data_IF_316503228612
#
_entry.id   IF_316503228612
#
_cell.length_a   1.000
_cell.length_b   1.000
_cell.length_c   1.000
_cell.angle_alpha   90.00
_cell.angle_beta   90.00
_cell.angle_gamma   90.00
#
_symmetry.space_group_name_H-M   'P 1'
#
loop_
_entity.id
_entity.type
_entity.pdbx_description
1 polymer ?
#
# COMPACT_ATOMS: atom_id res chain seq x y z
N UNK A 1 -5.52 -2.16 31.53
CA UNK A 1 -4.94 -3.29 30.29
C UNK A 1 -6.02 -3.73 30.26
N UNK A 2 -6.19 -3.84 28.58
CA UNK A 2 -7.43 -4.79 28.57
C UNK A 2 -6.88 -6.38 28.10
N UNK A 3 -7.31 -7.20 29.19
CA UNK A 3 -6.75 -8.54 28.99
C UNK A 3 -6.71 -9.28 27.76
N UNK A 4 -5.60 -9.65 27.02
CA UNK A 4 -5.82 -9.67 25.65
C UNK A 4 -5.46 -11.15 25.93
N UNK A 5 -6.38 -11.89 25.25
CA UNK A 5 -6.46 -13.28 24.85
C UNK A 5 -6.10 -13.94 23.59
N UNK A 6 -4.17 -14.73 23.67
CA UNK A 6 -3.27 -14.70 22.55
C UNK A 6 -4.47 -15.75 21.41
N UNK A 7 -5.48 -16.64 21.59
CA UNK A 7 -6.03 -17.37 21.16
C UNK A 7 -6.61 -16.61 19.95
N UNK A 8 -7.32 -15.32 20.03
CA UNK A 8 -7.93 -14.61 19.35
C UNK A 8 -7.13 -14.46 18.11
N UNK A 9 -6.17 -14.23 18.19
CA UNK A 9 -5.16 -13.44 17.34
C UNK A 9 -4.69 -14.48 15.71
N UNK A 10 -4.98 -15.11 15.50
CA UNK A 10 -4.52 -16.14 14.24
C UNK A 10 -3.16 -15.88 14.17
N UNK A 11 -2.05 -15.72 14.57
CA UNK A 11 -0.96 -15.55 14.88
C UNK A 11 -0.39 -14.10 14.46
N UNK A 12 -1.38 -12.82 14.50
CA UNK A 12 -1.08 -11.47 14.38
C UNK A 12 -0.80 -11.06 16.25
N UNK A 13 0.41 -10.58 16.51
CA UNK A 13 0.26 -10.08 17.66
C UNK A 13 0.07 -8.43 18.19
N UNK A 14 -0.44 -7.94 16.73
CA UNK A 14 -0.23 -6.56 16.76
C UNK A 14 -1.58 -6.14 16.93
N UNK A 15 -2.14 -6.82 16.02
CA UNK A 15 -3.48 -6.43 15.61
C UNK A 15 -3.64 -5.47 14.40
N UNK A 16 -2.48 -5.50 13.99
CA UNK A 16 -2.33 -4.47 12.61
C UNK A 16 -1.60 -4.89 11.05
N UNK A 17 -2.12 -6.19 11.49
CA UNK A 17 -1.41 -7.05 9.64
C UNK A 17 -2.39 -6.60 9.19
N UNK A 18 -3.95 -6.73 8.85
CA UNK A 18 -4.79 -6.14 8.06
C UNK A 18 -5.04 -4.64 8.12
N UNK A 19 -4.30 -4.20 8.61
CA UNK A 19 -4.56 -2.66 9.00
C UNK A 19 -3.95 -1.46 7.44
N UNK A 20 -5.63 -1.34 7.29
CA UNK A 20 -5.63 0.01 5.75
C UNK A 20 -4.55 0.62 5.88
N UNK A 21 -3.53 1.26 6.51
CA UNK A 21 -2.67 1.90 6.60
C UNK A 21 -1.70 1.87 8.04
N UNK A 22 -0.62 1.26 7.78
CA UNK A 22 0.25 1.24 8.70
C UNK A 22 1.09 1.87 8.98
N UNK A 23 1.26 2.68 10.55
CA UNK A 23 2.33 3.67 10.79
C UNK A 23 3.41 2.64 11.66
N UNK A 24 4.71 3.64 11.59
CA UNK A 24 5.69 3.32 12.30
C UNK A 24 5.75 3.75 13.66
N UNK A 25 6.74 2.84 14.48
CA UNK A 25 6.95 3.37 15.69
C UNK A 25 5.98 3.34 16.85
N UNK A 26 4.68 2.47 16.90
CA UNK A 26 4.05 1.73 17.79
C UNK A 26 4.41 0.00 17.83
N UNK A 27 3.15 -0.34 17.66
CA UNK A 27 2.85 -1.78 17.84
C UNK A 27 3.73 -2.62 16.28
N UNK A 28 3.12 -1.41 15.15
CA UNK A 28 3.94 -1.93 13.97
C UNK A 28 4.75 -3.02 13.88
N UNK A 29 4.78 -4.54 13.13
CA UNK A 29 5.77 -4.99 12.90
C UNK A 29 5.99 -5.13 11.53
N UNK A 30 5.05 -4.84 11.08
CA UNK A 30 5.97 -5.23 9.50
C UNK A 30 5.78 -3.76 9.20
N UNK A 31 6.51 -3.44 7.67
CA UNK A 31 6.66 -2.70 6.78
C UNK A 31 5.85 -1.45 6.79
N UNK A 32 5.96 -0.50 7.31
CA UNK A 32 5.06 1.10 7.64
C UNK A 32 4.61 1.63 6.66
N UNK A 33 3.68 1.59 6.15
CA UNK A 33 2.67 2.67 4.76
C UNK A 33 3.14 3.99 5.17
N UNK A 34 3.38 4.85 6.65
CA UNK A 34 4.15 6.18 6.96
C UNK A 34 4.74 5.83 8.14
N UNK A 35 5.77 6.89 7.85
CA UNK A 35 6.95 7.25 8.91
C UNK A 35 6.76 8.27 8.88
N UNK A 36 6.87 9.05 10.48
CA UNK A 36 7.02 10.63 11.13
C UNK A 36 7.78 10.68 12.08
N UNK A 37 8.81 11.36 11.99
CA UNK A 37 8.92 12.29 13.66
C UNK A 37 8.24 13.45 13.46
N UNK A 38 7.64 13.53 14.96
CA UNK A 38 7.29 14.22 15.39
C UNK A 38 8.34 15.65 16.11
N UNK A 39 7.93 16.72 16.59
CA UNK A 39 8.89 17.94 16.99
C UNK A 39 9.82 17.35 18.40
N UNK A 40 9.02 16.39 19.01
CA UNK A 40 9.70 15.91 20.49
C UNK A 40 11.05 14.56 19.78
N UNK A 41 10.85 14.46 18.69
CA UNK A 41 11.99 13.70 18.32
C UNK A 41 11.11 12.23 18.26
N UNK A 42 9.96 12.36 19.11
CA UNK A 42 9.51 10.84 19.03
C UNK A 42 8.91 10.39 17.80
N UNK A 43 9.23 9.27 17.22
CA UNK A 43 8.76 8.28 15.66
C UNK A 43 7.83 8.00 15.96
N UNK A 44 6.67 7.59 17.12
CA UNK A 44 5.88 7.36 17.06
C UNK A 44 4.54 7.33 16.59
N UNK A 45 3.76 6.70 15.41
CA UNK A 45 2.89 7.33 15.22
C UNK A 45 1.29 6.06 15.73
N UNK A 46 0.37 6.34 15.80
CA UNK A 46 -0.70 5.33 16.28
C UNK A 46 -1.91 6.19 14.92
N UNK A 47 -2.45 5.34 14.62
CA UNK A 47 -3.31 6.05 13.76
C UNK A 47 -4.92 5.02 14.18
N UNK A 48 -5.96 5.66 14.86
CA UNK A 48 -7.16 5.60 15.33
C UNK A 48 -8.39 5.69 14.32
N UNK A 49 -9.34 5.08 13.81
CA UNK A 49 -10.28 5.26 12.87
C UNK A 49 -11.47 6.33 13.79
N UNK A 50 -11.69 7.57 12.90
CA UNK A 50 -12.35 8.52 13.47
C UNK A 50 -14.04 8.25 13.13
N UNK A 51 -13.73 7.86 11.57
CA UNK A 51 -15.12 8.29 10.77
C UNK A 51 -15.05 7.88 9.44
N UNK A 52 -15.94 7.83 8.73
CA UNK A 52 -15.77 7.42 7.11
C UNK A 52 -17.01 8.19 6.57
N UNK A 53 -16.90 8.42 5.39
CA UNK A 53 -18.33 8.75 4.34
C UNK A 53 -17.93 8.54 3.26
N UNK A 54 -19.25 7.77 2.67
CA UNK A 54 -19.46 7.51 1.48
C UNK A 54 -20.19 8.12 0.42
N UNK A 55 -19.67 8.53 -0.69
CA UNK A 55 -20.15 9.60 -1.65
C UNK A 55 -20.68 8.94 -3.05
N UNK A 56 -22.03 8.91 -3.73
CA UNK A 56 -22.04 8.51 -4.56
C UNK A 56 -21.63 10.26 -6.16
N UNK A 57 -20.29 9.55 -6.47
CA UNK A 57 -19.83 10.84 -7.46
C UNK A 57 -20.53 10.76 -8.87
N UNK A 58 -20.92 9.73 -9.19
CA UNK A 58 -21.94 9.38 -10.37
C UNK A 58 -22.89 7.99 -10.28
N UNK A 59 -23.94 8.24 -10.21
CA UNK A 59 -25.06 7.13 -10.40
C UNK A 59 -25.34 6.20 -11.26
N UNK A 60 -25.26 6.97 -12.39
CA UNK A 60 -25.15 6.33 -13.79
C UNK A 60 -24.01 5.51 -14.07
N UNK A 61 -22.77 5.71 -13.78
CA UNK A 61 -21.68 4.92 -14.02
C UNK A 61 -21.43 4.48 -12.61
N UNK A 62 -22.19 4.27 -11.92
CA UNK A 62 -21.76 3.50 -11.05
C UNK A 62 -20.47 4.24 -9.95
N UNK A 63 -20.03 4.99 -9.69
CA UNK A 63 -18.62 5.63 -9.53
C UNK A 63 -19.17 6.52 -8.02
N UNK A 64 -18.00 6.01 -6.99
CA UNK A 64 -18.41 6.01 -5.83
C UNK A 64 -16.98 6.61 -5.03
N UNK A 65 -17.14 7.34 -3.89
CA UNK A 65 -15.73 7.37 -3.26
C UNK A 65 -16.07 7.60 -1.77
N UNK A 66 -15.41 6.18 -1.08
CA UNK A 66 -15.16 6.01 0.58
C UNK A 66 -14.27 6.93 0.81
N UNK A 67 -14.45 7.43 2.33
CA UNK A 67 -13.29 8.80 2.71
C UNK A 67 -13.24 8.10 4.13
N UNK A 68 -12.06 7.55 4.78
CA UNK A 68 -11.51 7.10 5.76
C UNK A 68 -10.64 8.23 6.64
N UNK A 69 -11.76 8.64 7.70
CA UNK A 69 -10.74 9.26 8.94
C UNK A 69 -9.49 8.99 9.70
N UNK A 70 -8.55 8.51 9.77
CA UNK A 70 -7.35 8.30 11.00
C UNK A 70 -7.62 9.49 11.82
N UNK A 71 -7.11 9.69 13.14
CA UNK A 71 -6.50 10.54 13.78
C UNK A 71 -5.46 9.73 14.88
N UNK A 72 -4.14 10.21 15.24
CA UNK A 72 -3.57 10.02 16.14
C UNK A 72 -3.88 10.65 17.67
N UNK A 73 -4.25 9.95 18.29
CA UNK A 73 -4.94 10.17 19.68
C UNK A 73 -4.25 11.49 20.58
N UNK A 74 -2.79 11.39 20.62
CA UNK A 74 -1.85 12.16 21.28
C UNK A 74 -1.77 13.22 20.23
N UNK A 75 -0.83 12.94 19.01
CA UNK A 75 -0.38 14.24 18.22
C UNK A 75 -1.49 14.84 17.11
N UNK A 76 -1.53 16.15 16.95
CA UNK A 76 -2.73 16.77 16.26
C UNK A 76 -2.12 16.43 14.79
N UNK A 77 -2.39 14.79 14.39
CA UNK A 77 -1.71 14.02 12.96
C UNK A 77 -2.94 13.30 12.55
N UNK A 78 -3.26 13.76 11.31
CA UNK A 78 -4.74 13.06 10.73
C UNK A 78 -4.45 12.82 9.07
N UNK A 79 -4.79 11.51 9.05
CA UNK A 79 -4.29 10.75 7.79
C UNK A 79 -5.89 10.45 7.22
N UNK A 80 -6.30 10.48 5.62
CA UNK A 80 -7.52 10.44 5.36
C UNK A 80 -7.24 9.69 4.17
N UNK A 81 -7.78 8.53 4.56
CA UNK A 81 -7.68 7.25 2.98
C UNK A 81 -8.91 7.39 2.04
N UNK A 82 -8.59 7.62 1.02
CA UNK A 82 -9.80 7.73 -0.09
C UNK A 82 -9.93 6.42 -0.91
N UNK A 83 -10.96 6.20 -1.00
CA UNK A 83 -11.06 4.44 -2.29
C UNK A 83 -12.32 5.49 -3.23
N UNK A 84 -11.96 5.03 -4.05
CA UNK A 84 -12.78 5.82 -5.32
C UNK A 84 -12.64 4.57 -6.14
N UNK A 85 -14.49 4.50 -6.58
CA UNK A 85 -14.55 2.84 -7.00
C UNK A 85 -15.51 3.07 -8.32
N UNK A 86 -15.01 2.79 -9.43
CA UNK A 86 -15.43 2.37 -10.49
C UNK A 86 -16.29 0.92 -11.20
N UNK A 87 -17.17 0.81 -10.58
CA UNK A 87 -18.07 -0.66 -10.06
C UNK A 87 -18.29 -1.21 -11.51
N UNK A 88 -18.59 -0.83 -12.50
CA UNK A 88 -18.64 -1.14 -14.11
C UNK A 88 -16.98 -1.65 -14.43
N UNK A 89 -16.13 -1.18 -14.30
CA UNK A 89 -15.29 -1.77 -14.48
C UNK A 89 -13.92 -2.26 -13.87
N UNK A 90 -14.41 -2.49 -12.54
CA UNK A 90 -13.57 -3.02 -11.55
C UNK A 90 -12.13 -2.51 -11.44
N UNK A 91 -12.76 -1.58 -11.33
CA UNK A 91 -11.08 -0.31 -10.96
C UNK A 91 -11.26 0.22 -9.82
N UNK A 92 -10.27 0.05 -8.93
CA UNK A 92 -10.63 1.11 -7.93
C UNK A 92 -9.52 2.28 -7.56
N UNK A 93 -9.32 3.38 -7.54
CA UNK A 93 -8.25 4.31 -7.11
C UNK A 93 -7.98 4.95 -5.95
N UNK A 94 -6.89 4.80 -5.52
CA UNK A 94 -6.54 4.79 -3.86
C UNK A 94 -5.50 5.92 -3.89
N UNK A 95 -5.69 7.05 -2.82
CA UNK A 95 -5.10 7.74 -2.21
C UNK A 95 -5.05 8.30 -0.85
N UNK A 96 -4.13 8.94 -0.46
CA UNK A 96 -3.82 9.55 1.12
C UNK A 96 -3.35 10.88 1.15
N UNK A 97 -4.24 11.70 2.16
CA UNK A 97 -3.94 12.89 2.72
C UNK A 97 -3.96 12.70 4.01
N UNK A 98 -2.42 13.55 4.55
CA UNK A 98 -1.90 13.88 5.63
C UNK A 98 -2.22 15.13 6.13
N UNK A 99 -2.89 15.48 6.91
CA UNK A 99 -2.73 17.03 7.78
C UNK A 99 -2.68 16.51 9.43
N UNK A 100 -1.60 17.94 9.64
CA UNK A 100 -1.16 18.17 10.61
C UNK A 100 -2.04 19.61 11.15
N UNK A 101 -2.79 19.38 12.14
CA UNK A 101 -3.30 20.56 12.59
C UNK A 101 -2.64 21.63 13.83
N UNK A 102 -1.38 21.01 14.07
CA UNK A 102 -0.34 21.46 15.17
C UNK A 102 0.56 23.15 14.23
N UNK A 103 1.15 23.96 15.14
CA UNK A 103 2.42 24.47 14.65
C UNK A 103 3.32 24.49 14.65
N UNK A 104 3.83 23.13 14.98
CA UNK A 104 4.74 22.51 15.23
C UNK A 104 5.46 21.85 13.92
N UNK A 105 6.63 21.59 13.33
CA UNK A 105 7.30 21.10 12.19
C UNK A 105 7.53 19.90 12.77
N UNK A 106 7.03 18.89 11.94
CA UNK A 106 7.56 17.39 11.52
C UNK A 106 8.07 17.03 10.31
N UNK A 107 8.76 16.16 10.78
CA UNK A 107 9.35 15.00 9.46
C UNK A 107 8.87 13.98 8.66
N UNK A 108 8.04 13.97 7.40
CA UNK A 108 7.99 12.81 6.80
C UNK A 108 8.70 12.27 6.31
N UNK A 109 8.87 11.00 6.73
CA UNK A 109 10.24 10.30 6.11
C UNK A 109 9.43 8.94 5.09
N UNK A 110 8.75 8.51 5.28
CA UNK A 110 7.50 7.84 4.31
C UNK A 110 6.05 8.18 4.65
N UNK A 111 5.51 8.35 3.28
CA UNK A 111 3.92 8.23 2.96
C UNK A 111 3.49 8.04 2.14
N UNK A 112 2.84 6.51 1.57
CA UNK A 112 2.30 5.91 0.54
C UNK A 112 0.92 5.96 0.53
N UNK A 113 0.70 5.91 -0.77
CA UNK A 113 -0.54 6.81 -1.61
C UNK A 113 -1.52 5.17 -1.44
N UNK A 114 -1.07 3.77 -1.13
CA UNK A 114 -1.75 2.49 -0.97
C UNK A 114 -1.06 1.83 -0.58
N UNK A 115 -2.00 0.82 0.36
CA UNK A 115 -0.78 -0.40 1.87
C UNK A 115 -2.29 -0.88 1.98
N UNK A 116 -2.11 -2.09 0.51
CA UNK A 116 -3.24 -2.89 0.39
C UNK A 116 -2.53 -4.29 1.04
N UNK A 117 -3.70 -5.24 1.52
CA UNK A 117 -3.21 -6.59 2.11
C UNK A 117 -4.00 -7.61 1.76
N UNK A 118 -3.86 -8.45 0.91
CA UNK A 118 -4.77 -9.61 0.72
C UNK A 118 -4.39 -11.12 1.33
N UNK A 119 -5.30 -11.65 1.99
CA UNK A 119 -5.00 -12.82 2.48
C UNK A 119 -6.07 -14.39 1.87
N UNK A 120 -6.05 -14.27 1.07
CA UNK A 120 -7.34 -14.90 0.16
C UNK A 120 -6.52 -16.50 0.03
N UNK A 121 -5.07 -16.24 -0.44
CA UNK A 121 -4.26 -17.34 -0.61
C UNK A 121 -2.83 -17.50 -0.05
N UNK A 122 -2.12 -18.14 -0.35
CA UNK A 122 -0.63 -18.25 0.45
C UNK A 122 0.35 -18.56 -0.55
N UNK A 123 0.07 -18.09 -1.73
CA UNK A 123 1.08 -18.25 -3.31
C UNK A 123 0.41 -16.98 -3.90
N UNK A 124 1.79 -15.92 -4.06
CA UNK A 124 1.33 -15.16 -4.96
C UNK A 124 2.68 -14.93 -5.82
N UNK A 125 1.74 -14.61 -7.48
CA UNK A 125 2.80 -14.42 -8.59
C UNK A 125 2.89 -12.91 -8.84
N UNK A 126 3.81 -12.47 -8.80
CA UNK A 126 4.56 -10.67 -9.19
C UNK A 126 4.78 -11.11 -10.69
N UNK A 127 3.99 -10.56 -11.24
CA UNK A 127 4.84 -10.18 -12.89
C UNK A 127 5.00 -8.41 -12.96
N UNK A 128 6.17 -8.15 -12.97
CA UNK A 128 6.33 -6.77 -13.02
C UNK A 128 6.98 -6.70 -14.48
N UNK A 129 7.45 -5.48 -14.72
CA UNK A 129 7.94 -4.99 -16.24
C UNK A 129 9.12 -4.32 -15.87
N UNK A 130 10.08 -4.85 -16.61
CA UNK A 130 11.46 -3.75 -16.45
C UNK A 130 12.18 -3.67 -17.92
N UNK A 131 13.44 -2.87 -17.94
CA UNK A 131 13.75 -2.63 -19.56
C UNK A 131 14.69 -1.79 -19.75
N UNK A 132 15.20 -1.31 -20.50
CA UNK A 132 16.53 -0.16 -20.70
C UNK A 132 15.75 1.03 -21.87
N UNK A 133 16.18 1.42 -22.33
CA UNK A 133 16.13 2.38 -23.44
C UNK A 133 15.95 1.98 -24.68
N UNK A 134 15.13 2.05 -25.31
CA UNK A 134 14.38 0.74 -27.08
C UNK A 134 13.85 -0.27 -26.32
N UNK A 135 14.46 -0.72 -25.65
CA UNK A 135 13.57 -2.46 -24.70
C UNK A 135 12.98 -1.94 -23.40
N UNK A 136 11.64 -1.21 -23.21
CA UNK A 136 11.20 -1.02 -22.14
C UNK A 136 10.02 -1.72 -22.36
N UNK A 137 9.22 -2.01 -20.85
CA UNK A 137 8.57 -2.68 -20.51
C UNK A 137 8.45 -4.58 -20.85
N UNK A 138 9.51 -4.75 -20.30
CA UNK A 138 9.88 -6.32 -20.82
C UNK A 138 9.18 -7.20 -19.46
N UNK A 139 8.17 -7.74 -19.60
CA UNK A 139 7.45 -8.64 -18.60
C UNK A 139 8.34 -9.84 -17.52
N UNK A 140 8.60 -9.97 -16.14
CA UNK A 140 9.33 -11.31 -15.34
C UNK A 140 8.26 -11.40 -14.73
N UNK A 141 8.28 -12.77 -14.58
CA UNK A 141 7.16 -13.26 -13.42
C UNK A 141 8.08 -13.99 -12.93
N UNK A 142 7.55 -14.12 -11.03
CA UNK A 142 8.44 -14.34 -10.18
C UNK A 142 7.07 -15.07 -9.00
N UNK A 143 7.22 -15.79 -8.30
CA UNK A 143 6.87 -16.18 -6.94
C UNK A 143 7.37 -15.19 -5.99
N UNK A 144 6.11 -14.54 -5.27
CA UNK A 144 6.91 -13.87 -4.07
C UNK A 144 6.88 -14.81 -2.97
N UNK A 145 8.14 -14.83 -2.18
CA UNK A 145 8.43 -15.49 -1.12
C UNK A 145 8.71 -14.93 0.16
N UNK A 146 8.58 -15.62 1.22
CA UNK A 146 9.00 -14.40 2.74
C UNK A 146 9.59 -13.68 2.47
N UNK A 147 9.54 -12.34 3.38
CA UNK A 147 10.53 -11.00 3.29
C UNK A 147 9.69 -9.79 1.91
N UNK A 148 10.53 -9.30 1.63
CA UNK A 148 9.85 -7.86 0.94
C UNK A 148 10.46 -8.20 -0.34
N UNK A 149 9.55 -7.99 -1.37
CA UNK A 149 10.20 -7.83 -2.90
C UNK A 149 10.14 -6.36 -3.20
N UNK A 150 11.02 -5.49 -3.14
CA UNK A 150 10.97 -3.34 -3.67
C UNK A 150 11.50 -3.95 -5.64
N UNK A 151 9.86 -2.91 -5.92
CA UNK A 151 10.44 -2.12 -7.32
C UNK A 151 10.24 -0.50 -6.67
N UNK A 152 11.06 -0.34 -7.50
CA UNK A 152 11.41 1.38 -7.34
C UNK A 152 12.38 1.99 -8.23
N UNK A 153 12.30 3.38 -8.29
CA UNK A 153 12.91 3.96 -8.86
C UNK A 153 13.64 5.39 -8.28
N UNK A 154 15.19 5.81 -8.60
CA UNK A 154 15.86 7.36 -7.98
C UNK A 154 16.05 7.84 -9.42
N UNK A 155 15.51 8.18 -10.33
CA UNK A 155 15.59 8.53 -11.59
C UNK A 155 15.41 9.81 -11.76
N UNK A 156 14.39 10.31 -10.70
CA UNK A 156 13.75 11.60 -10.68
C UNK A 156 12.72 11.57 -11.68
N UNK A 157 12.71 11.75 -12.72
CA UNK A 157 11.48 12.23 -13.56
C UNK A 157 11.66 11.14 -14.84
N UNK A 158 12.80 10.38 -14.61
CA UNK A 158 12.43 8.82 -15.44
C UNK A 158 12.17 7.43 -15.12
N UNK A 159 10.88 7.61 -14.41
CA UNK A 159 10.23 6.78 -13.59
C UNK A 159 10.36 5.61 -14.64
N UNK A 160 9.53 5.69 -15.77
CA UNK A 160 9.60 4.49 -16.53
C UNK A 160 10.83 4.00 -17.21
N UNK A 161 11.89 4.11 -17.34
CA UNK A 161 12.71 4.10 -18.08
C UNK A 161 13.64 2.42 -17.89
N UNK A 162 13.86 2.26 -16.49
CA UNK A 162 14.01 1.02 -16.15
C UNK A 162 12.89 -0.10 -15.79
N UNK A 163 12.39 0.43 -14.74
CA UNK A 163 10.79 -0.15 -13.77
C UNK A 163 9.93 0.75 -13.97
N UNK A 164 8.79 0.68 -14.96
CA UNK A 164 7.74 1.61 -14.90
C UNK A 164 6.77 0.99 -13.44
N UNK A 165 6.35 1.81 -13.30
CA UNK A 165 5.35 1.33 -11.98
C UNK A 165 4.32 1.05 -11.81
N UNK A 166 3.96 -0.19 -12.85
CA UNK A 166 2.70 -1.01 -13.46
C UNK A 166 3.63 -2.66 -12.82
N UNK A 167 2.03 -3.50 -12.62
CA UNK A 167 2.46 -4.63 -12.24
C UNK A 167 1.12 -5.36 -12.83
N UNK A 168 1.33 -6.91 -12.46
CA UNK A 168 0.05 -7.60 -12.29
C UNK A 168 0.53 -8.88 -11.14
N UNK A 169 -0.66 -9.08 -10.70
CA UNK A 169 -0.22 -9.92 -9.06
C UNK A 169 -1.39 -11.12 -9.54
N UNK A 170 -1.12 -11.98 -9.92
CA UNK A 170 -1.27 -13.44 -10.07
C UNK A 170 -1.49 -14.22 -8.50
N UNK A 171 -2.99 -14.26 -8.18
CA UNK A 171 -3.20 -15.04 -7.41
C UNK A 171 -3.39 -16.42 -7.12
N UNK A 172 -2.58 -17.71 -6.43
CA UNK A 172 -3.01 -19.23 -6.34
C UNK A 172 -2.03 -19.70 -7.84
N UNK A 173 -1.71 -19.09 -8.84
CA UNK A 173 -0.98 -19.79 -9.53
C UNK A 173 -0.78 -18.94 -10.67
N UNK A 174 0.70 -19.12 -11.01
CA UNK A 174 1.35 -18.14 -12.35
C UNK A 174 0.56 -17.90 -13.39
N UNK A 175 0.91 -17.10 -14.06
CA UNK A 175 0.30 -16.35 -15.19
C UNK A 175 0.88 -16.84 -16.64
N UNK A 176 2.04 -17.66 -16.49
CA UNK A 176 2.65 -18.59 -17.74
C UNK A 176 1.94 -19.88 -17.77
N UNK A 177 0.58 -19.96 -16.75
CA UNK A 177 0.56 -21.85 -17.15
C UNK A 177 -0.93 -21.22 -17.76
N UNK A 178 -0.45 -21.64 -19.43
CA UNK A 178 -1.22 -22.43 -20.32
C UNK A 178 -2.47 -21.41 -20.43
N UNK A 179 -3.42 -20.71 -20.13
CA UNK A 179 -4.27 -19.65 -21.28
C UNK A 179 -4.65 -18.43 -20.30
N UNK A 180 -4.01 -17.29 -21.06
CA UNK A 180 -4.34 -15.57 -20.72
C UNK A 180 -5.73 -15.36 -20.04
N UNK A 181 -6.67 -16.63 -20.34
CA UNK A 181 -8.14 -16.23 -20.10
C UNK A 181 -8.70 -16.19 -19.06
N UNK A 182 -8.02 -17.20 -17.73
CA UNK A 182 -8.56 -17.49 -16.74
C UNK A 182 -7.26 -17.08 -15.35
N UNK A 183 -7.91 -17.05 -14.72
CA UNK A 183 -7.21 -16.62 -13.24
C UNK A 183 -8.17 -15.43 -11.99
N UNK A 184 -7.19 -15.28 -10.85
CA UNK A 184 -7.51 -13.74 -10.09
C UNK A 184 -6.44 -13.07 -10.26
N UNK A 185 -6.85 -11.92 -10.80
CA UNK A 185 -5.51 -11.02 -10.59
C UNK A 185 -5.88 -9.93 -10.58
N UNK A 186 -4.68 -9.07 -9.71
CA UNK A 186 -4.89 -7.47 -9.26
C UNK A 186 -3.81 -7.04 -10.30
N UNK A 187 -4.31 -6.03 -11.13
CA UNK A 187 -3.44 -5.39 -11.90
C UNK A 187 -3.46 -3.82 -11.16
N UNK A 188 -1.75 -3.08 -11.01
CA UNK A 188 -2.01 -1.91 -10.63
C UNK A 188 -1.01 -1.28 -11.29
N UNK A 189 -1.20 0.07 -11.05
CA UNK A 189 -0.01 1.21 -11.73
C UNK A 189 -0.10 1.98 -10.71
N UNK A 190 0.82 2.94 -10.23
CA UNK A 190 1.02 4.25 -9.44
C UNK A 190 0.86 5.45 -10.57
N UNK A 191 0.16 6.25 -10.64
CA UNK A 191 0.09 7.54 -11.33
C UNK A 191 0.67 8.35 -10.58
N UNK A 192 2.08 8.53 -10.69
CA UNK A 192 3.52 9.18 -10.83
C UNK A 192 4.04 8.93 -11.44
N UNK A 193 5.38 9.96 -11.96
CA UNK A 193 5.87 10.17 -12.40
C UNK A 193 7.57 10.58 -11.76
N UNK A 194 7.62 10.58 -10.82
CA UNK A 194 8.72 10.74 -10.14
C UNK A 194 9.69 9.60 -9.32
N UNK A 195 9.98 9.64 -8.37
CA UNK A 195 10.80 8.92 -7.50
C UNK A 195 9.40 7.68 -6.87
N UNK A 196 9.38 6.74 -7.31
CA UNK A 196 8.54 5.59 -6.51
C UNK A 196 9.56 4.78 -6.23
N UNK A 197 8.24 3.94 -5.14
CA UNK A 197 8.62 2.26 -4.29
C UNK A 197 7.25 1.76 -4.18
N UNK A 198 7.12 0.66 -4.63
CA UNK A 198 6.03 -0.23 -4.71
C UNK A 198 7.08 -1.31 -3.69
N UNK A 199 6.54 -2.27 -2.98
CA UNK A 199 6.64 -3.30 -2.17
C UNK A 199 5.61 -4.43 -1.61
N UNK A 200 6.16 -5.68 -2.34
CA UNK A 200 5.22 -6.73 -2.04
C UNK A 200 5.87 -7.22 -0.72
N UNK A 201 5.43 -7.08 0.54
CA UNK A 201 5.67 -8.12 1.80
C UNK A 201 4.56 -9.15 1.87
N UNK A 202 5.28 -10.30 2.40
CA UNK A 202 4.98 -11.66 2.07
C UNK A 202 5.03 -11.74 4.02
N UNK A 203 3.79 -11.63 4.74
CA UNK A 203 4.23 -11.32 6.09
C UNK A 203 4.17 -13.06 6.82
N UNK A 204 4.29 -13.44 8.09
CA UNK A 204 4.91 -14.23 8.90
C UNK A 204 3.61 -15.49 8.84
N UNK A 205 2.48 -14.95 8.50
CA UNK A 205 1.15 -15.33 8.45
C UNK A 205 1.23 -15.92 6.51
N UNK A 206 1.83 -15.67 5.75
CA UNK A 206 1.69 -16.25 4.38
C UNK A 206 0.98 -14.85 3.34
N UNK A 207 0.42 -14.34 4.53
CA UNK A 207 -0.78 -12.89 3.41
C UNK A 207 0.45 -11.91 2.97
N UNK A 208 -0.03 -11.41 1.95
CA UNK A 208 0.34 -10.20 0.77
C UNK A 208 0.17 -8.90 1.66
N UNK A 209 0.98 -8.64 1.62
CA UNK A 209 0.97 -6.56 2.09
C UNK A 209 1.58 -6.03 0.84
N UNK A 210 0.91 -5.10 -0.12
CA UNK A 210 1.61 -4.31 -1.09
C UNK A 210 1.20 -2.81 -0.99
N UNK A 211 2.56 -2.09 -0.54
CA UNK A 211 2.44 -0.69 0.11
C UNK A 211 3.13 -0.02 -1.69
N UNK A 212 2.97 1.19 -1.99
CA UNK A 212 2.91 1.96 -3.27
C UNK A 212 2.67 3.50 -2.86
N UNK A 213 3.77 4.26 -3.18
CA UNK A 213 3.73 5.40 -3.00
C UNK A 213 5.29 6.46 -3.68
N UNK A 214 5.25 7.19 -3.08
CA UNK A 214 6.66 8.38 -3.46
C UNK A 214 7.70 7.10 -2.60
N UNK A 215 8.99 7.23 -3.54
CA UNK A 215 10.14 6.80 -3.44
C UNK A 215 10.54 7.15 -1.49
N UNK A 216 10.67 6.77 -0.37
CA UNK A 216 11.31 7.98 0.76
C UNK A 216 12.72 7.89 0.88
N UNK A 217 13.63 7.62 -0.39
CA UNK A 217 14.74 7.75 -0.63
C UNK A 217 15.25 8.98 -1.07
N UNK A 218 14.48 9.76 -1.96
CA UNK A 218 14.68 11.31 -2.54
C UNK A 218 12.88 11.22 -2.88
N UNK A 219 12.50 11.92 -1.61
CA UNK A 219 10.74 12.08 -1.84
C UNK A 219 10.96 13.71 -1.29
#
# INVERSE_FOLDING_TARGET
MPSFNAKQLNGDYTGLFSSDYTPSGTRNLLEPAIQVTHADVNPSLELKYVSHQQDTLDYSHRIGLTTIHLKDPVYPFEVTLYYKTYYKENVIEQWTSIKRTGSDVVRLQKYSSANLYFSSTNKYYLTHFHGNWAREMSPEEIQLTAGIKVLDTKLGTRADLFQPPSFVLSLHQPLNHVDEDYGEVFAGTLAWSGNYQIQFEIDPLRNLRLIAGINPYAS
#
